data_IF_716264603810
#
_entry.id   IF_716264603810
#
_cell.length_a   1.000
_cell.length_b   1.000
_cell.length_c   1.000
_cell.angle_alpha   90.00
_cell.angle_beta   90.00
_cell.angle_gamma   90.00
#
_symmetry.space_group_name_H-M   'P 1'
#
loop_
_entity.id
_entity.type
_entity.pdbx_description
1 polymer ?
#
# COMPACT_ATOMS: atom_id res chain seq x y z
N UNK A 1 -14.31 15.24 20.83
CA UNK A 1 -15.81 14.64 20.33
C UNK A 1 -14.77 16.11 19.04
N UNK A 2 -14.80 14.29 17.63
CA UNK A 2 -14.68 15.36 16.69
C UNK A 2 -15.36 16.33 15.72
N UNK A 3 -15.70 16.90 15.24
CA UNK A 3 -16.83 17.54 14.71
C UNK A 3 -16.54 16.98 13.36
N UNK A 4 -18.04 16.39 13.02
CA UNK A 4 -18.30 16.09 12.27
C UNK A 4 -18.64 17.52 11.23
N UNK A 5 -17.31 17.77 10.39
CA UNK A 5 -17.61 19.14 9.53
C UNK A 5 -18.55 18.50 8.72
N UNK A 6 -19.47 19.75 8.15
CA UNK A 6 -20.82 19.27 7.37
C UNK A 6 -20.29 20.05 6.32
N UNK A 7 -20.83 19.02 5.35
CA UNK A 7 -20.18 18.32 3.57
C UNK A 7 -20.76 20.14 3.09
N UNK A 8 -19.22 20.46 2.12
CA UNK A 8 -20.01 21.82 1.38
C UNK A 8 -21.09 21.40 0.42
N UNK A 9 -21.78 22.37 0.01
CA UNK A 9 -22.36 22.21 -0.84
C UNK A 9 -21.88 21.70 -2.30
N UNK A 10 -20.57 22.11 -2.52
CA UNK A 10 -19.50 21.76 -3.57
C UNK A 10 -18.98 20.22 -3.57
N UNK A 11 -18.45 20.09 -2.14
CA UNK A 11 -17.79 18.81 -2.00
C UNK A 11 -19.23 17.73 -2.24
N UNK A 12 -20.40 18.26 -1.77
CA UNK A 12 -21.45 17.36 -2.19
C UNK A 12 -21.82 17.18 -3.83
N UNK A 13 -22.16 18.06 -4.65
CA UNK A 13 -22.30 18.12 -6.06
C UNK A 13 -20.49 17.15 -6.86
N UNK A 14 -19.66 17.43 -5.96
CA UNK A 14 -18.20 16.40 -6.46
C UNK A 14 -18.63 15.50 -6.45
N UNK A 15 -19.42 14.95 -5.40
CA UNK A 15 -19.23 13.44 -5.02
C UNK A 15 -20.71 12.78 -5.74
N UNK A 16 -21.80 13.32 -5.96
CA UNK A 16 -22.69 13.07 -7.08
C UNK A 16 -22.39 13.23 -8.35
N UNK A 17 -21.89 14.12 -8.65
CA UNK A 17 -21.19 14.16 -10.43
C UNK A 17 -20.27 12.70 -10.59
N UNK A 18 -19.41 12.30 -9.94
CA UNK A 18 -18.61 11.43 -9.60
C UNK A 18 -19.26 10.05 -9.75
N UNK A 19 -19.97 9.88 -8.74
CA UNK A 19 -20.58 8.91 -8.83
C UNK A 19 -21.90 8.47 -9.40
N UNK A 20 -22.12 9.38 -10.30
CA UNK A 20 -23.57 9.26 -11.49
C UNK A 20 -22.38 8.34 -12.77
N UNK A 21 -21.09 9.21 -13.09
CA UNK A 21 -20.71 8.62 -13.74
C UNK A 21 -19.93 7.56 -13.92
N UNK A 22 -19.50 6.90 -12.51
CA UNK A 22 -19.16 5.59 -12.25
C UNK A 22 -20.34 4.43 -11.82
N UNK A 23 -21.82 4.78 -11.90
CA UNK A 23 -23.05 4.39 -11.58
C UNK A 23 -23.24 3.40 -13.11
N UNK A 24 -22.96 4.65 -14.00
CA UNK A 24 -23.04 4.66 -15.55
C UNK A 24 -22.23 4.23 -16.23
N UNK A 25 -20.88 4.53 -16.39
CA UNK A 25 -19.93 3.50 -16.56
C UNK A 25 -19.23 2.50 -16.10
N UNK A 26 -19.36 2.27 -15.22
CA UNK A 26 -18.74 1.63 -14.11
C UNK A 26 -17.24 1.98 -13.97
N UNK A 27 -16.59 2.80 -13.77
CA UNK A 27 -15.29 3.41 -14.55
C UNK A 27 -15.69 4.51 -13.66
N UNK A 28 -14.04 5.35 -12.48
CA UNK A 28 -14.25 6.48 -11.91
C UNK A 28 -14.09 7.64 -12.85
N UNK A 29 -14.52 8.70 -13.18
CA UNK A 29 -14.19 9.64 -14.03
C UNK A 29 -12.88 10.40 -14.00
N UNK A 30 -12.18 10.18 -15.10
CA UNK A 30 -11.27 12.00 -14.96
C UNK A 30 -11.30 12.84 -14.54
N UNK A 31 -10.92 13.23 -14.14
CA UNK A 31 -10.90 14.89 -13.95
C UNK A 31 -11.31 15.84 -14.88
N UNK A 32 -10.25 15.99 -15.75
CA UNK A 32 -10.09 16.50 -16.81
C UNK A 32 -11.59 16.44 -17.85
N UNK A 33 -11.80 14.99 -18.11
CA UNK A 33 -13.07 14.86 -18.84
C UNK A 33 -14.16 15.61 -17.96
N UNK A 34 -14.28 15.14 -16.97
CA UNK A 34 -15.23 15.72 -15.99
C UNK A 34 -15.40 17.27 -16.12
N UNK A 35 -14.21 17.55 -16.14
CA UNK A 35 -13.95 19.67 -16.18
C UNK A 35 -14.65 20.07 -17.53
N UNK A 36 -13.65 18.95 -18.60
CA UNK A 36 -14.53 19.36 -19.82
C UNK A 36 -15.78 19.20 -20.29
N UNK A 37 -16.25 18.29 -19.75
CA UNK A 37 -17.84 18.71 -20.21
C UNK A 37 -18.67 19.31 -19.62
N UNK A 38 -18.76 19.85 -18.10
CA UNK A 38 -18.89 20.55 -17.48
C UNK A 38 -19.24 21.96 -17.81
N UNK A 39 -17.48 22.18 -18.44
CA UNK A 39 -17.16 23.84 -19.35
C UNK A 39 -18.17 23.71 -20.66
N UNK A 40 -18.47 22.54 -21.31
CA UNK A 40 -19.16 22.67 -22.59
C UNK A 40 -20.91 22.72 -22.61
N UNK A 41 -21.11 22.55 -21.07
CA UNK A 41 -22.57 22.86 -20.60
C UNK A 41 -22.53 24.09 -20.22
N UNK A 42 -21.55 25.24 -20.07
CA UNK A 42 -21.72 26.45 -19.47
C UNK A 42 -21.57 26.41 -17.98
N UNK A 43 -21.49 24.86 -17.45
CA UNK A 43 -21.39 25.16 -15.70
C UNK A 43 -19.65 25.79 -15.32
N UNK A 44 -19.73 27.01 -14.25
CA UNK A 44 -18.66 26.93 -13.69
C UNK A 44 -18.00 26.41 -12.97
N UNK A 45 -18.52 25.35 -12.86
CA UNK A 45 -17.82 24.20 -11.38
C UNK A 45 -16.42 23.88 -12.04
N UNK A 46 -15.66 24.06 -10.73
CA UNK A 46 -14.29 24.10 -10.44
C UNK A 46 -14.09 22.60 -10.21
N UNK A 47 -13.95 21.32 -10.90
CA UNK A 47 -13.90 19.78 -10.26
C UNK A 47 -12.09 20.08 -9.61
N UNK A 48 -11.14 20.33 -10.16
CA UNK A 48 -9.95 20.48 -9.77
C UNK A 48 -9.78 21.30 -8.13
N UNK A 49 -10.63 22.55 -8.32
CA UNK A 49 -10.26 23.10 -6.89
C UNK A 49 -11.25 22.25 -5.74
N UNK A 50 -12.47 22.12 -6.36
CA UNK A 50 -13.11 21.12 -4.77
C UNK A 50 -12.44 20.17 -4.60
N UNK A 51 -11.88 19.61 -5.32
CA UNK A 51 -11.02 18.23 -5.23
C UNK A 51 -9.91 18.64 -4.46
N UNK A 52 -9.40 19.19 -4.31
CA UNK A 52 -8.30 19.74 -3.38
C UNK A 52 -8.51 19.81 -2.13
N UNK A 53 -9.89 20.03 -1.79
CA UNK A 53 -10.14 19.66 -0.12
C UNK A 53 -11.46 19.05 0.35
N UNK A 54 -11.52 17.72 -0.73
CA UNK A 54 -12.03 16.94 -0.35
C UNK A 54 -11.49 16.01 1.19
N UNK A 55 -12.55 15.71 1.82
CA UNK A 55 -12.19 14.82 2.85
C UNK A 55 -11.44 13.60 2.54
N UNK A 56 -10.25 13.00 3.33
CA UNK A 56 -9.83 11.74 2.18
C UNK A 56 -10.58 10.65 2.67
N UNK A 57 -11.80 10.44 3.74
CA UNK A 57 -12.54 9.56 4.35
C UNK A 57 -13.72 9.36 3.28
N UNK A 58 -13.50 10.73 2.01
CA UNK A 58 -15.15 10.51 1.66
C UNK A 58 -14.62 9.82 0.13
N UNK A 59 -13.04 10.39 -0.24
CA UNK A 59 -12.48 10.17 -1.47
C UNK A 59 -11.22 10.84 -2.05
N UNK A 60 -10.60 10.51 -2.93
CA UNK A 60 -9.38 11.02 -3.06
C UNK A 60 -9.58 11.16 -4.82
N UNK A 61 -8.22 12.25 -5.24
CA UNK A 61 -7.88 12.35 -6.48
C UNK A 61 -6.02 12.26 -6.78
N UNK A 62 -5.67 11.44 -6.84
CA UNK A 62 -4.45 11.46 -7.11
C UNK A 62 -4.29 12.89 -8.50
N UNK A 63 -3.26 13.51 -7.42
CA UNK A 63 -3.10 14.86 -8.39
C UNK A 63 -1.59 14.99 -9.09
N UNK A 64 -0.52 13.83 -9.37
CA UNK A 64 0.41 13.59 -9.81
C UNK A 64 -0.31 13.34 -10.94
N UNK A 65 -0.66 12.02 -10.94
CA UNK A 65 -0.99 11.00 -12.20
C UNK A 65 -1.58 12.25 -13.43
N UNK A 66 -1.24 11.74 -14.61
CA UNK A 66 -1.80 12.27 -15.58
C UNK A 66 -3.34 11.47 -16.21
N UNK A 67 -4.23 11.92 -16.37
CA UNK A 67 -5.47 11.32 -16.15
C UNK A 67 -6.18 10.86 -14.94
N UNK A 68 -5.34 11.79 -13.79
CA UNK A 68 -6.33 12.06 -12.73
C UNK A 68 -8.32 11.58 -12.33
N UNK A 69 -8.04 10.89 -11.08
CA UNK A 69 -9.14 9.91 -11.76
C UNK A 69 -9.84 10.70 -10.07
N UNK A 70 -11.21 10.49 -10.15
CA UNK A 70 -12.15 10.98 -8.71
C UNK A 70 -12.70 9.84 -8.30
N UNK A 71 -11.68 9.27 -7.39
CA UNK A 71 -12.59 7.66 -6.47
C UNK A 71 -12.96 8.38 -5.32
N UNK A 72 -14.35 7.36 -5.26
CA UNK A 72 -14.86 7.54 -3.89
C UNK A 72 -14.43 6.53 -3.00
N UNK A 73 -14.27 6.44 -1.80
CA UNK A 73 -14.58 5.48 -0.75
C UNK A 73 -16.22 5.10 -0.82
N UNK A 74 -16.22 4.00 0.17
CA UNK A 74 -17.36 3.63 0.56
C UNK A 74 -18.36 4.53 0.98
N UNK A 75 -17.46 5.49 2.05
CA UNK A 75 -18.57 6.15 2.85
C UNK A 75 -18.56 7.26 2.09
N UNK A 76 -18.02 7.92 1.01
CA UNK A 76 -18.45 8.89 -0.24
C UNK A 76 -19.54 8.40 -0.60
N UNK A 77 -19.75 7.27 -1.49
CA UNK A 77 -20.59 6.88 -2.17
C UNK A 77 -21.68 6.63 -1.75
N UNK A 78 -22.14 6.30 0.07
CA UNK A 78 -23.23 6.33 1.20
C UNK A 78 -23.86 7.85 1.03
N UNK A 79 -23.02 8.95 0.40
CA UNK A 79 -23.55 10.14 0.52
C UNK A 79 -24.18 10.84 -0.50
N UNK A 80 -24.53 9.63 -1.46
CA UNK A 80 -25.12 10.14 -2.99
C UNK A 80 -26.33 9.38 -3.08
N UNK A 81 -26.77 10.19 -3.87
CA UNK A 81 -28.53 9.77 -4.05
C UNK A 81 -28.35 8.75 -4.92
N UNK A 82 -29.04 7.89 -4.92
CA UNK A 82 -29.15 6.44 -5.93
C UNK A 82 -28.66 5.48 -6.06
N UNK A 83 -27.62 5.18 -4.64
CA UNK A 83 -26.38 4.99 -4.57
C UNK A 83 -27.11 2.90 -4.02
N UNK A 84 -28.05 2.87 -3.42
CA UNK A 84 -28.75 2.23 -2.39
C UNK A 84 -28.20 0.27 -3.32
N UNK A 85 -28.36 0.40 -4.72
CA UNK A 85 -27.96 -0.87 -5.34
C UNK A 85 -26.30 -1.14 -4.82
N UNK A 86 -25.58 -0.10 -5.12
CA UNK A 86 -23.90 -0.18 -5.02
C UNK A 86 -23.30 -0.84 -3.66
N UNK A 87 -24.15 -0.40 -2.58
CA UNK A 87 -24.30 -0.20 -1.00
C UNK A 87 -24.76 -1.48 -0.41
N UNK A 88 -25.97 -1.95 -1.29
CA UNK A 88 -25.88 -3.22 -0.92
C UNK A 88 -25.69 -4.67 -0.91
N UNK A 89 -25.02 -4.39 -2.72
CA UNK A 89 -23.85 -5.31 -3.55
C UNK A 89 -22.87 -5.46 -2.33
N UNK A 90 -22.37 -4.17 -2.29
CA UNK A 90 -21.02 -4.34 -1.15
C UNK A 90 -21.33 -4.65 0.00
N UNK A 91 -22.27 -4.58 0.71
CA UNK A 91 -22.75 -5.44 1.65
C UNK A 91 -22.92 -6.65 1.99
N UNK A 92 -23.28 -7.32 0.75
CA UNK A 92 -23.51 -8.96 0.46
C UNK A 92 -22.18 -9.29 -0.25
N UNK A 93 -21.57 -8.51 -0.39
CA UNK A 93 -20.10 -9.06 -1.21
C UNK A 93 -19.34 -9.38 0.55
N UNK A 94 -19.23 -8.45 1.34
CA UNK A 94 -18.42 -8.78 2.43
C UNK A 94 -19.22 -9.85 3.33
N UNK A 95 -20.55 -10.40 3.54
CA UNK A 95 -20.91 -10.98 4.23
C UNK A 95 -20.80 -12.42 3.12
N UNK A 96 -20.72 -12.22 2.09
CA UNK A 96 -20.23 -13.50 1.10
C UNK A 96 -19.00 -14.10 1.46
N UNK A 97 -17.36 -12.93 1.46
CA UNK A 97 -16.09 -13.13 1.99
C UNK A 97 -16.16 -13.73 3.42
N UNK A 98 -16.96 -13.31 4.52
CA UNK A 98 -16.71 -13.90 5.72
C UNK A 98 -17.57 -15.03 5.48
N UNK A 99 -18.67 -15.32 5.08
CA UNK A 99 -19.10 -17.08 4.94
C UNK A 99 -17.67 -17.68 4.29
N UNK A 100 -17.21 -16.98 2.95
CA UNK A 100 -16.00 -18.32 2.11
C UNK A 100 -15.08 -18.19 3.24
N UNK A 101 -14.98 -17.70 4.21
CA UNK A 101 -13.64 -18.04 5.04
C UNK A 101 -13.93 -18.66 5.92
N UNK A 102 -15.29 -18.61 6.30
CA UNK A 102 -15.48 -19.61 7.77
C UNK A 102 -15.60 -21.27 6.97
N UNK A 103 -16.19 -21.15 5.62
CA UNK A 103 -16.07 -22.76 4.99
C UNK A 103 -14.99 -22.91 4.29
N UNK A 104 -14.01 -22.36 4.12
CA UNK A 104 -12.28 -22.90 3.40
C UNK A 104 -12.09 -23.73 4.23
N UNK A 105 -11.54 -24.78 3.40
CA UNK A 105 -10.88 -25.76 3.99
C UNK A 105 -9.33 -25.71 4.36
N UNK A 106 -8.93 -24.44 3.83
CA UNK A 106 -7.39 -24.10 3.51
C UNK A 106 -7.92 -22.37 3.30
N UNK A 107 -6.56 -21.81 4.12
CA UNK A 107 -6.23 -20.91 4.18
C UNK A 107 -5.03 -19.96 3.77
N UNK A 108 -5.15 -18.80 2.90
CA UNK A 108 -5.90 -17.37 3.06
C UNK A 108 -7.41 -18.11 1.72
N UNK A 109 -8.54 -18.00 2.47
CA UNK A 109 -9.80 -18.28 1.55
C UNK A 109 -9.69 -17.35 0.07
N UNK A 110 -9.98 -18.00 -0.78
CA UNK A 110 -9.78 -17.35 -2.09
C UNK A 110 -11.50 -17.04 -2.86
N UNK A 111 -11.48 -15.66 -3.28
CA UNK A 111 -12.91 -15.82 -4.42
C UNK A 111 -12.02 -14.77 -5.77
N UNK A 112 -12.69 -15.57 -6.19
CA UNK A 112 -12.59 -14.94 -7.98
C UNK A 112 -14.11 -14.01 -8.31
N UNK A 113 -14.02 -13.40 -9.28
CA UNK A 113 -14.97 -12.66 -10.13
C UNK A 113 -15.88 -13.05 -10.42
N UNK A 114 -16.06 -14.22 -11.06
CA UNK A 114 -16.38 -15.67 -12.25
C UNK A 114 -17.48 -16.34 -10.71
N UNK A 115 -16.85 -16.10 -9.35
CA UNK A 115 -17.63 -16.74 -8.18
C UNK A 115 -18.83 -15.78 -7.79
N UNK A 116 -18.36 -14.63 -7.71
CA UNK A 116 -19.44 -13.34 -7.63
C UNK A 116 -20.19 -12.86 -8.31
N UNK A 117 -19.86 -13.45 -9.50
CA UNK A 117 -21.03 -12.98 -10.35
C UNK A 117 -22.01 -14.18 -10.03
N UNK A 118 -21.50 -15.84 -10.35
CA UNK A 118 -22.92 -16.69 -10.39
C UNK A 118 -23.45 -16.60 -8.59
N UNK A 119 -22.57 -16.42 -7.83
CA UNK A 119 -23.64 -16.75 -6.18
C UNK A 119 -24.19 -16.20 -5.63
N UNK A 120 -23.67 -14.58 -6.07
CA UNK A 120 -24.50 -13.30 -5.53
C UNK A 120 -25.53 -12.63 -7.13
N UNK A 121 -25.37 -13.37 -8.33
CA UNK A 121 -25.91 -12.90 -9.23
C UNK A 121 -25.38 -11.58 -9.81
N UNK A 122 -23.94 -10.95 -10.01
CA UNK A 122 -23.92 -10.17 -10.29
C UNK A 122 -23.53 -9.47 -11.59
N UNK A 123 -24.09 -8.90 -12.56
CA UNK A 123 -24.10 -8.36 -13.40
C UNK A 123 -22.40 -7.94 -13.80
N UNK A 124 -21.61 -8.32 -15.17
CA UNK A 124 -20.38 -7.72 -15.41
C UNK A 124 -19.97 -6.25 -14.79
N UNK A 125 -20.62 -5.42 -15.00
CA UNK A 125 -20.91 -4.29 -14.96
C UNK A 125 -20.58 -4.05 -12.93
N UNK A 126 -22.05 -4.78 -12.34
CA UNK A 126 -21.92 -5.03 -10.95
C UNK A 126 -20.43 -5.28 -10.27
N UNK A 127 -19.61 -6.21 -10.83
CA UNK A 127 -18.81 -7.02 -10.13
C UNK A 127 -17.35 -5.89 -10.56
N UNK A 128 -17.47 -5.49 -11.65
CA UNK A 128 -16.40 -4.19 -11.91
C UNK A 128 -16.31 -3.17 -11.12
N UNK A 129 -17.73 -2.30 -10.79
CA UNK A 129 -18.16 -1.75 -9.79
C UNK A 129 -17.81 -2.09 -8.28
N UNK A 130 -18.18 -2.99 -8.15
CA UNK A 130 -17.79 -3.44 -6.37
C UNK A 130 -16.04 -4.02 -6.41
N UNK A 131 -15.45 -4.68 -7.61
CA UNK A 131 -13.49 -4.17 -7.15
C UNK A 131 -13.44 -2.72 -7.60
N UNK A 132 -13.82 -1.73 -7.80
CA UNK A 132 -13.42 -0.96 -7.85
C UNK A 132 -13.57 -0.19 -6.01
N UNK A 133 -14.45 -0.38 -5.69
CA UNK A 133 -15.05 0.05 -4.20
C UNK A 133 -14.45 -0.78 -3.09
N UNK A 134 -14.21 -1.89 -3.47
CA UNK A 134 -13.18 -3.25 -2.58
C UNK A 134 -11.86 -2.24 -2.59
N UNK A 135 -11.53 -2.01 -3.46
CA UNK A 135 -9.51 -1.97 -3.76
C UNK A 135 -9.88 -0.12 -3.19
N UNK A 136 -10.93 0.95 -3.09
CA UNK A 136 -10.98 2.08 -2.62
C UNK A 136 -11.51 1.89 -0.80
N UNK A 137 -11.86 0.98 -0.30
CA UNK A 137 -12.19 0.51 0.81
C UNK A 137 -11.08 -0.26 1.66
N UNK A 138 -11.48 0.23 3.17
CA UNK A 138 -10.59 -0.77 3.99
C UNK A 138 -10.97 -2.10 4.41
N UNK A 139 -11.71 -2.73 3.59
CA UNK A 139 -12.01 -4.51 3.40
C UNK A 139 -10.42 -4.88 3.58
N UNK A 140 -10.58 -6.51 4.00
CA UNK A 140 -8.86 -7.04 4.09
C UNK A 140 -9.10 -7.83 3.01
N UNK A 141 -8.47 -7.75 1.76
CA UNK A 141 -8.39 -8.24 0.78
C UNK A 141 -7.24 -7.96 0.40
N UNK A 142 -6.50 -9.03 -0.36
CA UNK A 142 -5.27 -9.07 -1.01
C UNK A 142 -5.68 -9.33 -2.15
N UNK A 143 -4.91 -9.26 -3.37
CA UNK A 143 -5.21 -10.20 -4.88
C UNK A 143 -4.63 -8.97 -6.06
N UNK A 144 -4.89 -10.08 -7.21
CA UNK A 144 -4.08 -9.79 -8.29
C UNK A 144 -5.47 -9.50 -9.53
N UNK A 145 -5.40 -8.54 -10.52
CA UNK A 145 -6.41 -8.64 -11.52
C UNK A 145 -7.34 -7.03 -11.38
N UNK A 146 -7.07 -6.72 -12.68
CA UNK A 146 -7.65 -5.43 -12.69
C UNK A 146 -9.40 -5.75 -13.08
N UNK A 147 -9.92 -4.42 -13.15
CA UNK A 147 -11.37 -4.62 -12.76
C UNK A 147 -12.16 -4.76 -14.35
N UNK A 148 -11.25 -4.87 -14.78
CA UNK A 148 -11.41 -5.22 -16.67
C UNK A 148 -11.01 -6.20 -17.02
N UNK A 149 -10.57 -7.69 -16.39
CA UNK A 149 -9.94 -9.02 -16.20
C UNK A 149 -10.79 -9.62 -14.72
N UNK A 150 -10.71 -10.79 -15.24
CA UNK A 150 -10.89 -11.60 -14.22
C UNK A 150 -9.76 -11.49 -13.37
N UNK A 151 -10.40 -11.38 -11.92
CA UNK A 151 -9.98 -11.17 -10.87
C UNK A 151 -10.24 -12.04 -9.81
N UNK A 152 -8.59 -11.72 -8.70
CA UNK A 152 -8.62 -13.20 -7.58
C UNK A 152 -8.66 -12.30 -6.47
N UNK A 153 -9.39 -12.64 -5.23
CA UNK A 153 -8.87 -11.99 -4.23
C UNK A 153 -8.32 -13.06 -2.99
N UNK A 154 -7.71 -12.98 -2.28
CA UNK A 154 -7.54 -13.57 -0.81
C UNK A 154 -8.10 -12.60 0.28
N UNK A 155 -8.55 -13.74 0.81
CA UNK A 155 -9.26 -13.36 2.32
C UNK A 155 -9.14 -14.26 3.43
N UNK A 156 -8.66 -13.05 4.21
CA UNK A 156 -7.73 -13.34 5.63
C UNK A 156 -8.79 -13.31 6.54
N UNK A 157 -8.47 -13.47 8.20
CA UNK A 157 -8.81 -13.75 9.25
C UNK A 157 -9.21 -12.18 9.73
N UNK A 158 -8.47 -11.25 9.12
CA UNK A 158 -9.59 -10.08 9.43
C UNK A 158 -10.90 -9.79 8.69
N UNK A 159 -10.92 -10.78 7.96
CA UNK A 159 -12.35 -10.58 7.39
C UNK A 159 -13.53 -10.88 8.56
N UNK A 160 -13.22 -11.28 9.30
CA UNK A 160 -14.20 -11.97 10.41
C UNK A 160 -14.73 -10.51 11.76
N UNK A 161 -13.90 -9.23 11.59
CA UNK A 161 -14.37 -8.02 12.09
C UNK A 161 -15.63 -7.53 11.47
N UNK A 162 -16.09 -8.35 10.15
CA UNK A 162 -17.24 -8.24 9.30
C UNK A 162 -18.43 -8.96 9.63
N UNK A 163 -18.15 -9.93 10.23
CA UNK A 163 -18.94 -11.22 10.69
C UNK A 163 -20.12 -10.56 11.65
N UNK A 164 -21.52 -10.65 10.83
CA UNK A 164 -22.83 -10.10 11.08
C UNK A 164 -23.13 -9.05 11.11
N UNK A 165 -22.12 -8.53 9.66
CA UNK A 165 -22.70 -6.94 9.61
C UNK A 165 -24.33 -6.91 8.50
N UNK A 166 -24.83 -6.33 8.50
CA UNK A 166 -25.84 -6.66 7.82
C UNK A 166 -26.52 -4.94 6.70
N UNK A 167 -25.58 -4.21 7.42
CA UNK A 167 -26.16 -2.93 6.96
C UNK A 167 -24.08 -2.13 6.25
N UNK A 168 -24.41 -0.75 5.25
CA UNK A 168 -23.50 -0.38 4.78
C UNK A 168 -22.92 0.34 6.20
N UNK A 169 -23.82 0.60 7.33
CA UNK A 169 -23.13 1.08 8.57
C UNK A 169 -22.51 0.79 9.30
N UNK A 170 -22.80 -0.39 9.37
CA UNK A 170 -21.80 -1.69 10.31
C UNK A 170 -20.54 -1.69 9.70
N UNK A 171 -20.78 -2.06 8.29
CA UNK A 171 -19.82 -2.30 7.58
C UNK A 171 -18.61 -1.00 7.74
N UNK A 172 -18.89 -0.23 6.92
CA UNK A 172 -18.58 1.19 7.66
C UNK A 172 -17.17 1.64 9.02
N UNK A 173 -19.21 1.07 10.61
CA UNK A 173 -17.82 1.54 11.30
C UNK A 173 -16.97 0.42 11.60
N UNK A 174 -17.26 -1.03 11.01
CA UNK A 174 -15.89 -1.86 11.08
C UNK A 174 -14.85 -1.70 10.10
N UNK A 175 -14.93 -0.95 9.72
CA UNK A 175 -13.72 -0.83 8.38
C UNK A 175 -12.71 0.28 8.97
N UNK A 176 -13.73 1.25 9.43
CA UNK A 176 -13.07 2.44 10.03
C UNK A 176 -13.22 3.27 11.54
N UNK A 177 -12.69 1.81 12.52
CA UNK A 177 -12.56 2.66 14.18
C UNK A 177 -12.06 3.34 14.07
N UNK A 178 -13.20 4.58 15.18
CA UNK A 178 -12.39 5.73 15.51
C UNK A 178 -10.99 5.53 15.95
N UNK A 179 -10.68 6.17 15.70
CA UNK A 179 -8.65 6.87 15.82
C UNK A 179 -7.76 5.72 15.62
N UNK A 180 -8.20 5.39 14.13
CA UNK A 180 -7.36 4.79 13.14
C UNK A 180 -7.17 5.90 11.91
N UNK A 181 -6.27 6.52 11.23
CA UNK A 181 -6.59 6.78 10.26
C UNK A 181 -6.35 6.40 9.09
N UNK A 182 -7.05 6.94 8.46
CA UNK A 182 -7.79 5.95 6.95
C UNK A 182 -6.13 5.72 6.42
N UNK A 183 -6.28 4.61 5.70
CA UNK A 183 -5.10 4.15 4.67
C UNK A 183 -5.65 4.44 3.25
N UNK A 184 -5.50 5.52 2.89
CA UNK A 184 -5.69 6.09 1.39
C UNK A 184 -4.96 4.52 0.19
N UNK A 185 -6.08 4.31 -0.28
CA UNK A 185 -6.07 3.15 -1.07
C UNK A 185 -5.06 3.92 -2.39
N UNK A 186 -4.14 3.61 -2.10
CA UNK A 186 -3.08 3.60 -3.63
C UNK A 186 -3.24 2.16 -4.87
N UNK A 187 -4.32 2.30 -5.63
CA UNK A 187 -4.47 1.67 -6.90
C UNK A 187 -3.06 0.61 -7.35
N UNK A 188 -2.77 -0.29 -6.68
CA UNK A 188 -2.10 -1.41 -7.70
C UNK A 188 -2.70 -1.77 -8.79
N UNK A 189 -2.75 -0.79 -9.84
CA UNK A 189 -2.75 -1.47 -11.06
C UNK A 189 -1.58 -2.09 -11.79
N UNK A 190 -1.56 -3.20 -11.73
CA UNK A 190 -0.69 -4.25 -12.78
C UNK A 190 -1.29 -4.15 -14.03
N UNK A 191 -0.56 -4.04 -15.24
CA UNK A 191 -1.09 -4.05 -16.82
C UNK A 191 -1.22 -5.73 -16.88
N UNK A 192 -2.54 -5.66 -17.59
CA UNK A 192 -2.47 -7.35 -18.69
C UNK A 192 -1.27 -6.98 -19.68
N UNK A 193 -0.62 -8.10 -20.24
CA UNK A 193 0.23 -8.17 -20.87
C UNK A 193 -0.34 -7.52 -22.25
N UNK A 194 0.17 -6.23 -22.91
CA UNK A 194 0.72 -6.49 -24.54
C UNK A 194 2.26 -6.21 -24.55
N UNK A 195 2.55 -6.75 -25.31
CA UNK A 195 4.07 -6.72 -25.50
C UNK A 195 4.64 -5.58 -26.19
N UNK A 196 4.22 -4.14 -26.44
CA UNK A 196 5.12 -3.22 -26.54
C UNK A 196 4.94 -1.71 -25.77
N UNK A 197 4.82 -2.15 -24.90
CA UNK A 197 4.91 -0.91 -23.70
C UNK A 197 5.49 -0.82 -22.75
N UNK A 198 6.99 -1.24 -23.21
CA UNK A 198 7.96 -0.93 -22.30
C UNK A 198 8.68 -0.17 -21.78
N UNK A 199 8.72 0.97 -22.34
CA UNK A 199 8.87 2.38 -22.10
C UNK A 199 8.33 3.67 -21.31
N UNK A 200 7.09 3.37 -20.94
CA UNK A 200 6.09 4.05 -20.64
C UNK A 200 5.64 4.03 -18.90
N UNK A 201 6.14 3.09 -17.76
CA UNK A 201 5.68 2.79 -16.91
C UNK A 201 6.92 3.30 -15.76
N UNK A 202 7.76 4.15 -16.15
CA UNK A 202 8.88 4.67 -14.55
C UNK A 202 8.49 6.00 -13.99
N UNK A 203 7.14 5.66 -13.02
CA UNK A 203 6.80 6.60 -12.02
C UNK A 203 8.17 5.95 -11.18
N UNK A 204 8.90 7.19 -10.63
CA UNK A 204 9.98 6.97 -9.56
C UNK A 204 9.11 6.84 -8.58
N UNK A 205 8.78 5.65 -8.23
CA UNK A 205 8.44 5.10 -6.63
C UNK A 205 9.24 3.95 -6.47
N UNK A 206 9.52 3.57 -4.84
CA UNK A 206 10.19 2.77 -4.56
C UNK A 206 10.19 1.78 -5.27
N UNK A 207 11.68 0.74 -5.54
CA UNK A 207 11.62 -0.61 -6.18
C UNK A 207 11.88 -1.23 -5.06
N UNK A 208 11.03 -2.88 -4.56
CA UNK A 208 10.84 -3.34 -4.00
C UNK A 208 10.46 -4.63 -4.58
N UNK A 209 11.51 -5.54 -4.38
CA UNK A 209 11.05 -7.30 -4.68
C UNK A 209 10.60 -7.86 -3.52
N UNK A 210 9.53 -8.22 -3.10
CA UNK A 210 8.99 -8.54 -1.65
C UNK A 210 9.61 -10.33 -1.99
N UNK A 211 10.14 -10.53 -1.28
CA UNK A 211 11.09 -12.07 -1.03
C UNK A 211 10.87 -12.07 0.05
N UNK A 212 10.40 -12.80 1.01
CA UNK A 212 10.63 -12.60 2.67
C UNK A 212 11.52 -13.96 2.88
N UNK A 213 12.49 -14.41 3.57
CA UNK A 213 13.34 -15.38 4.32
C UNK A 213 12.55 -15.79 5.51
N UNK A 214 12.46 -16.85 5.98
CA UNK A 214 12.51 -17.35 7.43
C UNK A 214 13.18 -16.63 8.44
N UNK A 215 12.32 -15.82 9.86
CA UNK A 215 12.58 -15.45 10.75
C UNK A 215 12.78 -13.78 10.51
N UNK A 216 12.08 -13.19 8.77
CA UNK A 216 12.46 -11.84 8.65
C UNK A 216 10.99 -11.47 9.13
N UNK A 217 9.85 -11.96 9.68
CA UNK A 217 8.47 -11.25 9.58
C UNK A 217 8.39 -9.92 10.42
N UNK A 218 9.31 -9.28 11.18
CA UNK A 218 9.28 -8.26 11.84
C UNK A 218 9.57 -7.67 11.20
N UNK A 219 11.14 -7.19 10.75
CA UNK A 219 11.57 -6.23 9.02
C UNK A 219 10.75 -6.05 8.21
N UNK A 220 9.82 -7.24 7.69
CA UNK A 220 9.02 -7.25 6.83
C UNK A 220 7.79 -6.14 6.92
N UNK A 221 7.45 -6.00 8.21
CA UNK A 221 6.66 -5.34 8.30
C UNK A 221 6.64 -3.76 8.51
N UNK A 222 7.71 -3.85 9.01
CA UNK A 222 8.87 -2.32 9.28
C UNK A 222 8.66 -1.68 7.76
N UNK A 223 9.67 -2.48 6.40
CA UNK A 223 9.22 -2.63 5.32
C UNK A 223 7.92 -1.70 4.54
N UNK A 224 6.88 -2.43 5.37
CA UNK A 224 5.98 -2.52 4.16
C UNK A 224 5.25 -1.06 5.01
N UNK A 225 5.60 -1.14 6.29
CA UNK A 225 5.09 0.29 7.06
C UNK A 225 5.61 1.58 6.55
N UNK A 226 7.18 1.16 6.36
CA UNK A 226 7.94 2.50 5.72
C UNK A 226 8.03 3.19 4.17
N UNK A 227 6.99 1.91 3.28
CA UNK A 227 6.44 1.98 1.89
C UNK A 227 5.36 3.25 1.97
N UNK A 228 3.99 3.07 2.88
CA UNK A 228 2.87 3.65 3.45
C UNK A 228 3.80 4.96 4.10
N UNK A 229 4.55 5.01 4.86
CA UNK A 229 5.09 6.68 5.18
C UNK A 229 5.61 7.28 4.67
N UNK A 230 6.70 6.69 3.56
CA UNK A 230 7.42 7.61 2.59
C UNK A 230 6.67 8.33 1.11
N UNK A 231 5.18 7.48 1.52
CA UNK A 231 4.04 7.98 0.31
C UNK A 231 3.06 9.21 0.94
N UNK A 232 2.74 9.46 2.12
CA UNK A 232 2.17 10.04 2.84
C UNK A 232 3.32 11.81 3.86
N UNK A 233 4.06 11.16 3.91
CA UNK A 233 5.24 12.31 4.07
C UNK A 233 5.58 13.59 3.37
N UNK A 234 5.39 14.57 4.20
CA UNK A 234 5.17 16.20 3.58
C UNK A 234 5.99 17.11 4.18
N UNK A 235 5.98 16.84 5.77
CA UNK A 235 6.85 17.90 5.96
C UNK A 235 8.25 17.53 6.57
N UNK A 236 9.06 18.43 6.99
CA UNK A 236 10.51 17.62 7.72
C UNK A 236 10.41 16.88 9.02
N UNK A 237 9.34 17.09 9.78
CA UNK A 237 9.45 15.52 10.81
C UNK A 237 9.22 14.53 10.24
N UNK A 238 8.22 14.29 9.50
CA UNK A 238 7.95 13.14 8.50
C UNK A 238 9.21 12.49 7.88
N UNK A 239 9.99 13.45 7.23
CA UNK A 239 11.02 13.16 6.90
C UNK A 239 12.25 12.70 7.91
N UNK A 240 12.23 13.54 9.16
CA UNK A 240 13.19 12.91 10.24
C UNK A 240 12.65 11.71 10.59
N UNK A 241 11.72 11.35 10.69
CA UNK A 241 11.09 9.84 11.45
C UNK A 241 10.87 9.07 10.36
N UNK A 242 11.24 9.12 8.88
CA UNK A 242 11.41 8.23 8.00
C UNK A 242 13.11 7.43 8.30
N UNK A 243 13.46 9.04 8.49
CA UNK A 243 15.16 8.00 8.60
C UNK A 243 15.46 7.53 9.46
N UNK A 244 14.85 7.99 10.76
CA UNK A 244 14.98 7.34 12.27
C UNK A 244 14.56 5.54 11.84
N UNK A 245 13.16 5.58 11.68
CA UNK A 245 13.15 3.92 11.12
C UNK A 245 13.66 3.12 9.97
N UNK A 246 14.19 3.90 9.44
CA UNK A 246 15.11 3.32 8.32
C UNK A 246 16.71 2.63 8.99
N UNK A 247 17.35 3.36 10.02
CA UNK A 247 18.10 2.58 11.02
C UNK A 247 17.74 1.67 12.09
N UNK A 248 16.26 2.46 12.73
CA UNK A 248 15.61 0.74 13.31
C UNK A 248 15.81 -0.85 12.37
N UNK A 249 15.60 -0.27 11.26
CA UNK A 249 15.39 -1.65 10.22
C UNK A 249 16.65 -2.10 10.06
N UNK A 250 17.64 -1.27 9.55
CA UNK A 250 19.11 -1.75 9.66
C UNK A 250 19.32 -2.49 10.80
N UNK A 251 19.15 -1.79 11.79
CA UNK A 251 19.23 -2.65 12.87
C UNK A 251 18.89 -3.98 13.74
N UNK A 252 17.50 -3.78 12.67
CA UNK A 252 16.65 -5.17 13.16
C UNK A 252 16.93 -6.35 12.47
N UNK A 253 17.45 -6.26 10.87
CA UNK A 253 17.96 -7.00 9.60
C UNK A 253 19.00 -7.34 9.98
N UNK A 254 20.17 -6.21 11.10
CA UNK A 254 21.74 -6.75 11.08
C UNK A 254 21.62 -7.79 12.65
N UNK A 255 20.47 -7.84 13.18
CA UNK A 255 20.02 -8.70 14.29
C UNK A 255 19.55 -10.33 14.13
N UNK A 256 18.51 -10.30 13.32
CA UNK A 256 18.18 -11.27 12.56
C UNK A 256 19.65 -12.30 11.91
N UNK A 257 20.76 -11.42 11.27
CA UNK A 257 21.38 -12.14 10.41
C UNK A 257 22.80 -12.29 11.22
N UNK A 258 22.51 -11.85 12.66
CA UNK A 258 23.91 -12.23 13.47
C UNK A 258 23.78 -13.15 14.24
N UNK A 259 24.71 -14.19 14.50
CA UNK A 259 25.14 -14.90 15.66
C UNK A 259 26.20 -14.94 16.30
N UNK A 260 26.50 -14.51 17.61
CA UNK A 260 27.84 -14.41 18.27
C UNK A 260 29.04 -15.43 18.37
N UNK A 261 28.41 -16.81 17.42
CA UNK A 261 29.54 -17.09 16.57
C UNK A 261 30.24 -16.73 15.09
N UNK A 262 29.47 -15.80 15.04
CA UNK A 262 30.50 -15.30 13.42
C UNK A 262 31.79 -14.11 14.50
N UNK A 263 31.36 -13.69 15.23
CA UNK A 263 33.28 -13.14 16.01
C UNK A 263 33.73 -14.30 16.22
N UNK A 264 35.32 -13.53 15.76
CA UNK A 264 36.27 -14.36 15.85
C UNK A 264 36.41 -14.83 17.39
N UNK A 265 37.20 -15.44 17.67
CA UNK A 265 37.93 -16.27 19.21
C UNK A 265 38.26 -14.80 19.98
N UNK A 266 38.02 -15.00 20.97
CA UNK A 266 38.83 -13.56 22.05
C UNK A 266 38.16 -12.65 21.69
N UNK A 267 37.39 -12.02 21.04
CA UNK A 267 36.69 -10.55 20.71
C UNK A 267 35.56 -10.91 21.22
N UNK A 268 34.77 -9.51 22.02
CA UNK A 268 33.87 -9.25 22.84
C UNK A 268 32.69 -9.18 21.06
N UNK A 269 31.15 -9.61 21.80
CA UNK A 269 30.55 -9.64 20.59
C UNK A 269 29.78 -8.02 20.40
N UNK A 270 29.25 -7.92 19.26
CA UNK A 270 29.12 -6.19 19.05
C UNK A 270 27.67 -5.65 19.86
N UNK A 271 27.13 -5.12 20.57
CA UNK A 271 26.02 -4.51 21.12
C UNK A 271 24.74 -4.95 19.90
N UNK A 272 23.54 -4.85 20.63
CA UNK A 272 22.31 -5.77 19.75
C UNK A 272 22.05 -4.27 19.14
N UNK A 273 22.37 -2.82 19.46
CA UNK A 273 22.12 -1.67 18.23
C UNK A 273 23.37 -1.16 17.21
N UNK A 274 24.46 -1.92 17.31
CA UNK A 274 25.93 -1.77 16.77
C UNK A 274 25.35 -2.41 15.54
N UNK A 275 24.65 -1.98 14.35
CA UNK A 275 24.28 -2.70 12.99
C UNK A 275 25.48 -3.10 12.62
N UNK A 276 26.59 -1.95 12.38
CA UNK A 276 28.02 -2.02 11.28
C UNK A 276 28.33 -2.81 11.82
N UNK A 277 28.86 -3.15 13.24
CA UNK A 277 29.62 -4.36 13.55
C UNK A 277 29.10 -5.97 12.94
N UNK A 278 28.09 -5.73 13.74
CA UNK A 278 26.96 -6.74 13.27
C UNK A 278 27.52 -7.31 11.82
N UNK A 279 26.95 -6.46 10.89
CA UNK A 279 26.93 -6.47 9.58
C UNK A 279 28.60 -6.90 9.31
N UNK A 280 28.98 -6.39 9.51
CA UNK A 280 30.62 -6.79 8.98
C UNK A 280 30.96 -8.12 9.06
N UNK A 281 30.82 -8.11 10.36
CA UNK A 281 31.29 -9.75 11.06
C UNK A 281 30.13 -11.08 9.88
N UNK A 282 29.42 -10.82 9.78
CA UNK A 282 28.14 -11.58 9.16
C UNK A 282 28.99 -11.57 7.46
N UNK A 283 28.99 -10.86 7.14
CA UNK A 283 30.04 -10.53 5.71
C UNK A 283 31.36 -11.10 5.75
N UNK A 284 32.01 -11.04 6.73
CA UNK A 284 33.56 -11.68 6.57
C UNK A 284 33.41 -12.94 6.80
N UNK A 285 31.88 -13.82 7.47
CA UNK A 285 32.12 -15.05 7.72
C UNK A 285 31.24 -15.64 6.41
N UNK A 286 30.07 -14.53 5.71
CA UNK A 286 29.48 -15.27 4.60
C UNK A 286 30.01 -15.09 3.22
N UNK A 287 30.48 -13.70 2.62
CA UNK A 287 31.16 -13.25 2.01
C UNK A 287 32.58 -12.54 2.18
N UNK A 288 33.69 -13.45 2.35
CA UNK A 288 35.02 -12.93 2.35
C UNK A 288 35.85 -11.74 1.46
N UNK A 289 35.39 -12.57 -0.05
CA UNK A 289 35.78 -11.78 -1.18
C UNK A 289 35.05 -10.20 -1.50
N UNK A 290 33.64 -9.96 -0.58
CA UNK A 290 32.92 -8.82 -1.18
C UNK A 290 32.54 -8.42 -0.28
N UNK A 291 33.37 -8.25 1.16
CA UNK A 291 33.17 -7.41 2.63
C UNK A 291 33.04 -6.27 2.74
N UNK A 292 34.63 -5.39 1.96
CA UNK A 292 35.07 -4.40 1.58
C UNK A 292 33.50 -3.64 1.32
N UNK A 293 33.34 -4.16 -0.19
CA UNK A 293 32.34 -3.64 -0.67
C UNK A 293 30.63 -3.34 -0.07
N UNK A 294 30.43 -4.35 0.25
CA UNK A 294 29.34 -4.46 1.20
C UNK A 294 29.55 -3.69 2.48
N UNK A 295 30.46 -3.61 3.18
CA UNK A 295 30.83 -2.36 4.51
C UNK A 295 30.58 -1.24 3.72
N UNK A 296 30.87 -0.80 2.32
CA UNK A 296 30.82 0.48 1.90
C UNK A 296 29.48 0.78 1.41
N UNK A 297 28.93 -0.72 1.30
CA UNK A 297 27.32 -0.06 0.96
C UNK A 297 26.39 -0.15 1.97
N UNK A 298 26.66 -0.78 2.89
CA UNK A 298 26.34 -0.32 4.34
C UNK A 298 26.24 0.98 4.98
N UNK A 299 27.77 1.31 4.59
CA UNK A 299 27.98 2.42 5.43
C UNK A 299 27.59 3.89 4.21
N UNK A 300 27.23 3.22 3.12
CA UNK A 300 26.47 4.51 2.37
C UNK A 300 24.51 4.85 3.08
N UNK A 301 24.09 3.65 2.95
CA UNK A 301 22.77 3.17 3.39
C UNK A 301 22.46 3.85 4.71
N UNK A 302 23.57 3.59 5.85
CA UNK A 302 23.29 4.20 7.06
C UNK A 302 23.60 5.43 6.89
N UNK A 303 24.36 6.17 6.54
CA UNK A 303 24.88 7.75 5.98
C UNK A 303 23.96 8.37 5.19
N UNK A 304 22.93 8.06 4.46
CA UNK A 304 21.80 8.49 4.03
C UNK A 304 20.12 8.28 5.30
N UNK A 305 20.43 7.68 5.56
CA UNK A 305 19.41 7.33 6.91
C UNK A 305 19.96 8.19 7.99
N UNK A 306 20.81 8.38 8.33
CA UNK A 306 21.09 8.52 9.65
C UNK A 306 21.46 10.43 9.63
N UNK A 307 21.76 11.05 8.06
CA UNK A 307 21.70 12.62 7.36
C UNK A 307 20.51 12.93 7.58
N UNK A 308 19.45 12.10 7.70
CA UNK A 308 17.49 12.26 7.42
C UNK A 308 17.61 13.18 8.84
N UNK A 309 17.91 12.43 10.02
CA UNK A 309 17.41 13.47 11.30
C UNK A 309 18.42 14.25 12.03
N UNK A 310 19.24 14.62 11.10
CA UNK A 310 20.04 16.03 11.55
C UNK A 310 20.48 17.38 10.96
N UNK A 311 20.39 16.92 9.83
CA UNK A 311 20.30 17.78 8.18
C UNK A 311 18.97 18.41 8.45
N UNK A 312 19.39 20.11 8.01
CA UNK A 312 17.97 21.16 7.94
C UNK A 312 17.51 21.41 6.55
N UNK A 313 18.93 20.85 5.38
CA UNK A 313 18.06 20.43 3.89
C UNK A 313 17.45 19.48 3.87
N UNK A 314 16.70 18.45 4.38
CA UNK A 314 15.99 16.97 4.29
C UNK A 314 14.87 17.32 4.00
N UNK A 315 14.59 16.92 2.46
CA UNK A 315 13.15 16.67 1.75
C UNK A 315 13.02 15.36 1.12
N UNK A 316 12.12 14.86 0.32
CA UNK A 316 11.51 14.19 -0.20
C UNK A 316 12.65 13.16 -1.30
N UNK A 317 13.23 13.93 -1.67
CA UNK A 317 14.56 13.05 -2.22
C UNK A 317 15.49 12.35 -1.72
N UNK A 318 15.97 13.39 -0.04
CA UNK A 318 16.93 12.24 0.49
C UNK A 318 16.18 10.87 1.32
N UNK A 319 15.11 10.90 1.06
CA UNK A 319 14.04 10.05 2.03
C UNK A 319 13.81 8.86 1.28
N UNK A 320 13.29 8.89 0.23
CA UNK A 320 13.43 7.93 -1.07
C UNK A 320 14.81 7.47 -0.94
N UNK A 321 16.14 8.14 -1.32
CA UNK A 321 17.28 7.69 -1.17
C UNK A 321 17.30 6.99 0.32
N UNK A 322 17.28 6.81 1.33
CA UNK A 322 17.03 6.38 2.50
C UNK A 322 16.60 5.09 2.63
N UNK A 323 15.12 5.29 1.94
CA UNK A 323 14.16 3.90 2.00
C UNK A 323 14.82 3.13 0.83
N UNK A 324 15.02 3.13 -0.10
CA UNK A 324 15.74 2.45 -1.15
C UNK A 324 16.97 2.25 -1.06
N UNK A 325 17.94 2.59 -0.37
CA UNK A 325 19.12 1.82 -0.08
C UNK A 325 18.56 0.66 1.44
N UNK A 326 17.87 1.07 2.13
CA UNK A 326 17.56 0.21 3.45
C UNK A 326 16.85 -1.09 2.75
N UNK A 327 15.91 -0.51 1.87
CA UNK A 327 15.31 -1.66 1.33
C UNK A 327 16.44 -3.02 0.52
N UNK A 328 16.83 -2.44 -0.07
CA UNK A 328 17.43 -3.19 -1.46
C UNK A 328 18.95 -3.79 0.29
N UNK A 329 19.57 -2.98 1.11
CA UNK A 329 20.37 -3.79 1.71
C UNK A 329 19.25 -5.03 2.56
N UNK A 330 18.19 -4.94 2.57
CA UNK A 330 17.26 -6.04 3.27
C UNK A 330 17.40 -7.59 2.47
N UNK A 331 16.98 -6.53 1.23
CA UNK A 331 16.49 -7.48 0.44
C UNK A 331 17.97 -8.72 -0.34
N UNK A 332 19.08 -7.79 -0.55
CA UNK A 332 20.63 -8.77 -0.30
C UNK A 332 20.62 -9.51 0.87
N UNK A 333 20.29 -9.16 2.14
CA UNK A 333 20.66 -9.87 3.26
C UNK A 333 19.59 -11.26 3.05
N UNK A 334 18.25 -10.99 2.62
CA UNK A 334 17.32 -11.83 2.19
C UNK A 334 17.94 -12.86 1.67
N UNK A 335 18.56 -12.93 0.48
CA UNK A 335 18.81 -13.51 -0.77
C UNK A 335 20.55 -13.98 -0.07
N UNK A 336 21.01 -13.60 0.54
CA UNK A 336 22.41 -14.48 1.25
C UNK A 336 21.89 -15.73 2.28
N UNK A 337 20.88 -15.35 2.95
CA UNK A 337 20.22 -16.49 3.92
C UNK A 337 19.66 -17.40 2.78
N UNK A 338 18.90 -16.84 1.43
CA UNK A 338 18.68 -18.08 0.62
C UNK A 338 19.63 -19.42 -0.03
N UNK A 339 20.57 -18.21 -0.38
CA UNK A 339 22.00 -19.19 -1.17
C UNK A 339 22.53 -19.96 -0.23
N UNK A 340 22.60 -21.00 -0.48
CA UNK A 340 23.24 -22.12 0.33
C UNK A 340 25.15 -21.22 0.19
N UNK A 341 26.04 -21.62 1.77
CA UNK A 341 26.96 -21.52 1.24
C UNK A 341 27.85 -21.90 0.30
N UNK A 342 28.80 -20.68 -0.61
CA UNK A 342 29.45 -21.21 -1.72
C UNK A 342 30.62 -22.27 -1.25
N UNK A 343 30.37 -23.59 -1.17
CA UNK A 343 31.66 -24.44 -0.50
C UNK A 343 32.87 -24.31 -1.25
N UNK A 344 33.95 -23.34 -0.96
CA UNK A 344 35.22 -23.44 -1.59
C UNK A 344 35.35 -24.92 -1.94
N UNK A 345 35.66 -25.02 -3.58
CA UNK A 345 36.70 -26.05 -3.84
C UNK A 345 37.67 -25.55 -3.31
N UNK A 346 38.23 -26.00 -2.88
CA UNK A 346 39.70 -26.31 -2.66
C UNK A 346 40.88 -26.99 -3.42
#
# INVERSE_FOLDING_TARGET
>A
MASHKRLSPSHRRLLQLAFDRFKAQAAWPQVARLQHELARQGDPFAVREVAKDLDPSLGHVDRLATGAEVTLTIKGVRRCVGAEQELDDFVRVVAYFVRRYLDAPDLPADVSSSELQRDLDLSDAGTRKLRLLLGSSNIPTAGGGGADAGWKLLIDDQILLFRGAKTIDQVIRRAYPAGRRHRSATRTQSPAASTDDAAASWAPGIVDWPAPAPGWGSVEVRLSNMHSRLADASTKDDWQDIGRRCREIVIEAANVVFTPRLVSAGNRPPGKNDAKARLDAYFEGRLPELADDMRAFVAGTWRLANAMTHHPRMGRLEAVCAVQGTILLVRVLQELERTPRRRHRS
#
